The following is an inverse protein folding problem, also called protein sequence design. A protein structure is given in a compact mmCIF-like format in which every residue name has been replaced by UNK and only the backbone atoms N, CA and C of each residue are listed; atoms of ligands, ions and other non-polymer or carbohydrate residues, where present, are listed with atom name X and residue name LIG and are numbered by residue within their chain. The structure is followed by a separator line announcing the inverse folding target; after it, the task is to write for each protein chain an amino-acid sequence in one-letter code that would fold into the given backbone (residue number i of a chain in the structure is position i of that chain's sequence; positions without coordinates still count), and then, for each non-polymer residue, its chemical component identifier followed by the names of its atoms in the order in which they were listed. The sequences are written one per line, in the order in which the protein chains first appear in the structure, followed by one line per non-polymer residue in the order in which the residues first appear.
data_IF_475379275970
#
_entry.id   IF_475379275970
#
_cell.length_a   1.000
_cell.length_b   1.000
_cell.length_c   1.000
_cell.angle_alpha   90.00
_cell.angle_beta   90.00
_cell.angle_gamma   90.00
#
_symmetry.space_group_name_H-M   'P 1'
#
loop_
_entity.id
_entity.type
_entity.pdbx_description
1 polymer ?
#
# COMPACT_ATOMS: atom_id res chain seq x y z
N UNK A 1 -8.10 45.08 -6.07
CA UNK A 1 -7.81 43.64 -5.20
C UNK A 1 -9.53 43.11 -4.71
N UNK A 2 -9.86 41.75 -5.45
CA UNK A 2 -10.55 41.53 -5.04
C UNK A 2 -10.89 40.39 -3.34
N UNK A 3 -11.87 41.37 -2.98
CA UNK A 3 -11.56 40.66 -1.48
C UNK A 3 -12.28 39.27 -1.73
N UNK A 4 -12.02 38.45 -1.10
CA UNK A 4 -12.42 37.06 -1.33
C UNK A 4 -13.45 37.22 -0.23
N UNK A 5 -14.47 36.79 -0.23
CA UNK A 5 -15.77 36.77 0.90
C UNK A 5 -15.79 35.39 1.48
N UNK A 6 -14.97 34.79 2.69
CA UNK A 6 -15.23 33.97 3.26
C UNK A 6 -16.43 33.22 3.03
N UNK A 7 -15.64 31.81 2.45
CA UNK A 7 -17.41 31.11 2.41
C UNK A 7 -17.10 29.90 3.45
N UNK A 8 -18.35 30.01 4.78
CA UNK A 8 -18.04 29.14 5.75
C UNK A 8 -18.90 27.48 5.34
N UNK A 9 -17.96 26.76 5.79
CA UNK A 9 -18.95 25.18 5.68
C UNK A 9 -18.69 25.12 7.41
N UNK A 10 -19.71 24.52 7.11
CA UNK A 10 -20.18 24.00 8.47
C UNK A 10 -20.05 22.26 8.57
N UNK A 11 -19.47 21.87 10.06
CA UNK A 11 -19.50 20.37 9.62
C UNK A 11 -19.34 19.83 11.16
N UNK A 12 -20.72 19.07 11.48
CA UNK A 12 -20.24 18.20 12.53
C UNK A 12 -19.50 17.16 12.54
N UNK A 13 -19.12 16.79 13.68
CA UNK A 13 -17.77 15.62 13.75
C UNK A 13 -18.84 14.50 13.39
N UNK A 14 -19.79 14.17 14.24
CA UNK A 14 -20.91 13.14 13.84
C UNK A 14 -21.32 13.15 12.40
N UNK A 15 -21.92 14.04 11.91
CA UNK A 15 -22.04 13.71 9.86
C UNK A 15 -20.82 14.03 9.68
N UNK A 16 -19.43 14.00 9.59
CA UNK A 16 -18.18 13.93 8.91
C UNK A 16 -17.72 12.20 9.06
N UNK A 17 -18.38 11.80 10.28
CA UNK A 17 -17.70 10.36 11.04
C UNK A 17 -18.83 9.56 9.92
N UNK A 18 -19.98 10.05 9.73
CA UNK A 18 -20.97 8.87 9.17
C UNK A 18 -20.19 9.02 7.40
N UNK A 19 -20.19 9.94 7.17
CA UNK A 19 -20.15 10.33 5.78
C UNK A 19 -18.82 9.37 5.32
N UNK A 20 -17.58 9.73 6.39
CA UNK A 20 -16.80 8.75 6.33
C UNK A 20 -16.51 7.06 6.16
N UNK A 21 -17.44 6.40 7.20
CA UNK A 21 -18.16 5.26 7.54
C UNK A 21 -18.66 5.08 6.48
N UNK A 22 -19.84 5.53 5.59
CA UNK A 22 -20.72 5.50 4.35
C UNK A 22 -19.66 5.21 3.27
N UNK A 23 -18.86 6.05 3.09
CA UNK A 23 -16.95 5.94 2.30
C UNK A 23 -17.02 4.43 1.89
N UNK A 24 -16.54 4.33 3.37
CA UNK A 24 -15.27 3.18 3.37
C UNK A 24 -16.42 2.07 3.42
N UNK A 25 -17.76 1.61 3.43
CA UNK A 25 -18.50 0.61 3.25
C UNK A 25 -19.21 0.59 1.56
N UNK A 26 -19.36 1.55 1.05
CA UNK A 26 -19.07 1.75 0.00
C UNK A 26 -18.17 1.65 -1.51
N UNK A 27 -17.37 1.58 -0.95
CA UNK A 27 -15.99 1.35 -1.75
C UNK A 27 -15.64 0.16 -2.34
N UNK A 28 -15.31 -0.07 -3.62
CA UNK A 28 -14.92 -0.95 -4.14
C UNK A 28 -13.44 -0.72 -4.15
N UNK A 29 -12.59 0.27 -3.94
CA UNK A 29 -11.22 0.57 -4.06
C UNK A 29 -10.89 1.37 -2.68
N UNK A 30 -10.70 0.19 -1.84
CA UNK A 30 -10.14 0.85 -0.37
C UNK A 30 -9.23 1.92 -0.53
N UNK A 31 -7.76 1.69 -1.74
CA UNK A 31 -6.81 2.49 -1.67
C UNK A 31 -7.49 3.51 -2.07
N UNK A 32 -8.28 4.01 -2.86
CA UNK A 32 -8.97 5.08 -3.61
C UNK A 32 -9.14 6.00 -2.56
N UNK A 33 -10.00 5.20 -1.73
CA UNK A 33 -10.49 5.35 -0.81
C UNK A 33 -9.97 6.28 0.93
N UNK A 34 -8.63 5.18 1.26
CA UNK A 34 -8.05 5.61 1.88
C UNK A 34 -7.17 7.05 1.39
N UNK A 35 -6.84 7.44 0.46
CA UNK A 35 -6.01 8.21 -0.40
C UNK A 35 -6.95 9.58 -0.24
N UNK A 36 -8.04 9.40 -0.59
CA UNK A 36 -8.94 10.49 -0.64
C UNK A 36 -9.20 11.07 1.19
N UNK A 37 -9.52 10.55 1.84
CA UNK A 37 -9.27 10.04 3.55
C UNK A 37 -7.91 10.87 3.78
N UNK A 38 -6.83 10.86 3.58
CA UNK A 38 -5.56 11.41 3.74
C UNK A 38 -5.29 12.62 3.19
N UNK A 39 -6.26 12.98 2.43
CA UNK A 39 -6.39 14.52 1.02
C UNK A 39 -7.21 14.92 2.24
N UNK A 40 -8.55 14.75 2.68
CA UNK A 40 -9.03 15.52 3.50
C UNK A 40 -8.89 15.66 4.88
N UNK A 41 -8.13 14.83 5.44
CA UNK A 41 -7.11 15.22 6.56
C UNK A 41 -6.54 16.36 6.77
N UNK A 42 -5.52 15.84 5.38
CA UNK A 42 -4.87 17.16 5.18
C UNK A 42 -4.88 18.25 4.54
N UNK A 43 -6.26 18.34 4.25
CA UNK A 43 -7.21 19.62 4.01
C UNK A 43 -7.60 20.62 5.18
N UNK A 44 -8.13 19.80 6.27
CA UNK A 44 -9.00 20.43 7.63
C UNK A 44 -8.04 20.33 8.03
N UNK A 45 -6.48 20.26 8.30
CA UNK A 45 -5.69 20.09 9.48
C UNK A 45 -4.50 21.64 8.42
N UNK A 46 -4.87 21.40 7.51
CA UNK A 46 -4.20 23.08 6.60
C UNK A 46 -4.81 24.17 6.97
N UNK A 47 -6.06 24.24 6.74
CA UNK A 47 -7.37 25.42 6.75
C UNK A 47 -8.29 25.33 8.09
N UNK A 48 -7.58 24.28 9.04
CA UNK A 48 -8.30 24.62 11.10
C UNK A 48 -7.39 24.91 11.77
N UNK A 49 -6.24 25.22 11.17
CA UNK A 49 -5.34 25.47 12.36
C UNK A 49 -5.51 26.38 13.20
N UNK A 50 -6.22 27.17 12.95
CA UNK A 50 -6.64 28.99 13.02
C UNK A 50 -7.44 28.52 14.89
N UNK A 51 -8.21 27.29 14.53
CA UNK A 51 -8.90 26.48 15.25
C UNK A 51 -8.89 25.19 16.31
N UNK A 52 -7.45 25.82 16.20
CA UNK A 52 -6.45 23.93 17.19
C UNK A 52 -6.72 24.18 18.22
N UNK A 53 -7.32 24.90 18.93
CA UNK A 53 -7.24 25.08 20.76
C UNK A 53 -8.43 25.04 21.01
N UNK A 54 -9.76 24.99 19.96
CA UNK A 54 -10.93 24.65 20.42
C UNK A 54 -11.72 23.09 19.99
N UNK A 55 -12.49 23.00 21.19
CA UNK A 55 -12.71 21.32 21.35
C UNK A 55 -13.59 20.82 20.15
N UNK A 56 -14.10 21.54 19.43
CA UNK A 56 -14.62 20.91 18.23
C UNK A 56 -13.38 20.80 17.37
N UNK A 57 -12.81 21.24 17.20
CA UNK A 57 -11.69 21.28 16.13
C UNK A 57 -10.94 19.41 16.32
N UNK A 58 -10.77 19.30 18.27
CA UNK A 58 -10.03 18.40 17.90
C UNK A 58 -10.64 17.29 17.95
N UNK A 59 -12.18 17.12 18.24
CA UNK A 59 -13.06 16.36 18.32
C UNK A 59 -13.42 15.68 16.67
N UNK A 60 -13.40 16.36 15.87
CA UNK A 60 -13.20 16.29 14.50
C UNK A 60 -11.68 15.49 13.80
N UNK A 61 -10.66 16.39 14.06
CA UNK A 61 -9.13 15.72 13.84
C UNK A 61 -9.51 14.06 14.44
N UNK A 62 -10.10 13.74 15.83
CA UNK A 62 -9.74 12.58 16.32
C UNK A 62 -11.02 11.57 15.42
N UNK A 63 -12.08 12.32 15.59
CA UNK A 63 -12.97 11.40 14.09
C UNK A 63 -12.58 11.15 12.98
N UNK A 64 -11.48 11.55 12.00
CA UNK A 64 -10.71 11.68 11.40
C UNK A 64 -9.84 11.01 11.03
N UNK A 65 -8.70 10.51 12.27
CA UNK A 65 -7.80 9.59 12.89
C UNK A 65 -8.70 8.69 12.61
N UNK A 66 -9.56 8.24 13.63
CA UNK A 66 -9.79 6.48 13.89
C UNK A 66 -10.78 6.25 12.62
N UNK A 67 -11.01 7.04 11.83
CA UNK A 67 -11.63 6.73 10.45
C UNK A 67 -10.28 6.44 9.60
N UNK A 68 -9.28 6.62 9.49
CA UNK A 68 -8.11 6.91 8.73
C UNK A 68 -7.21 5.46 9.10
N UNK A 69 -6.90 5.57 10.50
CA UNK A 69 -6.24 4.23 11.48
C UNK A 69 -7.69 3.13 10.82
N UNK A 70 -8.75 3.13 11.20
CA UNK A 70 -9.55 1.81 10.16
C UNK A 70 -9.45 1.72 9.09
N UNK A 71 -9.68 2.58 7.98
CA UNK A 71 -9.12 2.75 6.48
C UNK A 71 -7.84 2.15 6.10
N UNK A 72 -6.54 2.43 6.81
CA UNK A 72 -5.64 1.28 7.24
C UNK A 72 -5.36 0.39 7.30
N UNK A 73 -6.12 -0.16 8.62
CA UNK A 73 -6.31 -1.83 8.71
C UNK A 73 -6.78 -2.38 7.59
N UNK A 74 -8.20 -2.25 7.01
CA UNK A 74 -8.91 -2.64 5.99
C UNK A 74 -8.45 -3.04 4.33
N UNK A 75 -7.02 -1.65 4.57
CA UNK A 75 -5.95 -1.63 3.34
C UNK A 75 -5.19 -3.10 3.43
N UNK A 76 -4.73 -2.98 4.69
CA UNK A 76 -3.62 -4.11 5.41
C UNK A 76 -4.54 -4.84 5.13
N UNK A 77 -5.86 -5.49 5.84
CA UNK A 77 -6.35 -6.79 5.32
C UNK A 77 -6.68 -6.99 4.38
N UNK A 78 -7.21 -6.43 2.99
CA UNK A 78 -7.22 -6.55 1.75
C UNK A 78 -6.06 -6.79 1.34
N UNK A 79 -5.00 -6.13 1.02
CA UNK A 79 -3.47 -6.68 0.86
C UNK A 79 -3.02 -7.91 1.05
N UNK A 80 -3.27 -8.25 2.43
CA UNK A 80 -3.04 -9.55 2.62
C UNK A 80 -3.60 -10.85 2.16
N UNK A 81 -4.84 -10.14 1.80
CA UNK A 81 -5.67 -11.46 0.88
C UNK A 81 -5.53 -11.25 -0.62
N UNK A 82 -4.96 -10.36 -1.31
CA UNK A 82 -4.79 -10.41 -2.58
C UNK A 82 -3.03 -11.15 -2.55
N UNK A 83 -2.15 -10.92 -1.64
CA UNK A 83 -0.92 -11.12 -1.53
C UNK A 83 -1.14 -12.62 -1.04
N UNK A 84 -1.62 -12.92 -0.77
CA UNK A 84 -1.81 -14.93 0.03
C UNK A 84 -2.11 -15.53 -1.60
N UNK A 85 -3.03 -14.77 -2.05
CA UNK A 85 -3.52 -15.10 -3.67
C UNK A 85 -2.42 -15.35 -4.46
N UNK A 86 -1.97 -14.32 -4.64
CA UNK A 86 -0.75 -13.71 -5.64
C UNK A 86 0.46 -14.92 -5.58
N UNK A 87 0.79 -14.82 -4.20
CA UNK A 87 1.56 -16.40 -3.53
C UNK A 87 1.43 -17.50 -3.89
N UNK A 88 0.44 -17.92 -3.99
CA UNK A 88 -0.13 -18.69 -4.29
C UNK A 88 -0.03 -19.48 -5.57
N UNK A 89 -0.25 -18.35 -6.38
CA UNK A 89 -0.30 -18.66 -8.15
C UNK A 89 1.10 -17.90 -8.40
N UNK A 90 2.03 -17.79 -7.67
CA UNK A 90 3.60 -17.65 -8.46
C UNK A 90 3.12 -16.13 -9.07
N UNK A 91 1.93 -15.34 -9.01
CA UNK A 91 1.85 -14.23 -9.87
C UNK A 91 2.41 -13.03 -10.20
N UNK A 92 3.58 -12.73 -11.00
CA UNK A 92 4.54 -11.84 -10.72
C UNK A 92 3.91 -10.65 -10.94
N UNK A 93 3.00 -10.57 -12.00
CA UNK A 93 2.04 -9.43 -12.21
C UNK A 93 1.27 -8.70 -10.52
N UNK A 94 0.45 -9.68 -10.02
CA UNK A 94 -0.35 -9.50 -8.54
C UNK A 94 0.73 -9.11 -7.42
N UNK A 95 1.82 -9.56 -7.32
CA UNK A 95 2.82 -9.65 -6.28
C UNK A 95 3.80 -8.43 -6.91
N UNK A 96 3.58 -8.02 -7.79
CA UNK A 96 4.32 -6.33 -7.82
C UNK A 96 3.08 -5.18 -7.73
N UNK A 97 2.23 -5.63 -8.03
CA UNK A 97 0.87 -4.82 -7.44
C UNK A 97 0.62 -4.38 -6.42
N UNK A 98 0.57 -5.54 -5.23
CA UNK A 98 1.24 -5.38 -3.85
C UNK A 98 2.00 -4.97 -3.36
N UNK A 99 3.33 -5.20 -3.89
CA UNK A 99 4.54 -4.63 -3.24
C UNK A 99 4.77 -3.10 -3.87
N UNK A 100 4.13 -2.84 -4.78
CA UNK A 100 4.16 -1.29 -5.37
C UNK A 100 3.10 -0.41 -4.51
N UNK A 101 1.99 -0.98 -4.36
CA UNK A 101 0.79 -0.17 -3.44
C UNK A 101 1.22 -0.19 -2.22
N UNK A 102 1.52 -1.20 -1.34
CA UNK A 102 2.39 -0.81 0.14
C UNK A 102 3.89 -0.74 0.13
N UNK A 103 4.00 0.65 1.07
CA UNK A 103 5.61 1.46 0.70
C UNK A 103 6.61 0.85 2.39
N UNK A 104 7.39 -0.11 1.95
CA UNK A 104 9.03 -0.43 2.69
C UNK A 104 7.81 -0.86 4.02
N UNK A 105 7.67 -0.63 5.57
CA UNK A 105 7.48 -1.07 6.41
C UNK A 105 6.03 -1.93 6.15
N UNK A 106 5.19 -1.13 5.50
CA UNK A 106 3.64 -2.04 5.38
C UNK A 106 3.60 -3.53 4.83
N UNK A 107 4.67 -3.21 3.57
CA UNK A 107 4.78 -4.38 2.95
C UNK A 107 5.31 -5.55 3.57
N UNK A 108 6.00 -5.10 4.34
CA UNK A 108 6.92 -6.93 5.56
C UNK A 108 5.20 -6.95 6.47
N UNK A 109 4.72 -6.06 7.16
CA UNK A 109 3.70 -6.40 7.71
C UNK A 109 2.47 -7.41 7.03
N UNK A 110 2.35 -7.43 5.95
CA UNK A 110 1.67 -7.73 4.88
C UNK A 110 2.29 -9.46 4.60
N UNK A 111 3.11 -9.24 4.24
CA UNK A 111 3.86 -10.39 3.79
C UNK A 111 3.98 -11.51 5.05
N UNK A 112 4.37 -11.29 6.31
CA UNK A 112 4.30 -11.69 7.16
C UNK A 112 2.77 -12.16 7.70
N UNK A 113 1.70 -11.87 7.48
CA UNK A 113 0.87 -11.84 7.68
C UNK A 113 0.54 -12.75 6.49
N UNK A 114 0.75 -13.17 5.95
CA UNK A 114 0.44 -13.37 4.77
C UNK A 114 1.11 -15.28 4.57
N UNK A 115 2.60 -15.37 5.04
CA UNK A 115 3.13 -16.35 5.11
C UNK A 115 2.01 -17.25 6.72
N UNK A 116 1.68 -16.51 7.40
CA UNK A 116 0.88 -17.45 8.01
C UNK A 116 -0.46 -17.96 7.28
N UNK A 117 -0.76 -17.57 6.48
CA UNK A 117 -2.16 -18.12 6.08
C UNK A 117 -1.95 -19.37 4.66
N UNK A 118 -0.01 -19.26 4.74
CA UNK A 118 0.27 -20.18 3.79
C UNK A 118 0.37 -21.57 4.19
N UNK A 119 0.04 -23.17 3.64
CA UNK A 119 0.48 -24.33 3.73
C UNK A 119 1.97 -24.51 3.34
N UNK A 120 2.30 -25.37 4.10
CA UNK A 120 3.94 -25.39 4.51
C UNK A 120 4.40 -26.15 2.86
N UNK A 121 3.15 -26.49 1.95
CA UNK A 121 3.35 -27.07 0.64
C UNK A 121 3.52 -25.64 -0.20
N UNK A 122 2.32 -24.84 0.19
CA UNK A 122 2.69 -23.39 -0.78
C UNK A 122 3.90 -22.57 -0.37
N UNK A 123 4.75 -22.70 0.74
CA UNK A 123 6.04 -22.25 1.48
C UNK A 123 7.12 -22.58 0.49
N UNK A 124 6.35 -24.21 0.37
CA UNK A 124 8.36 -24.24 -0.39
C UNK A 124 8.08 -24.12 -1.87
N UNK A 125 7.08 -24.39 -2.90
CA UNK A 125 6.96 -23.48 -3.50
C UNK A 125 7.51 -22.34 -3.69
N UNK A 126 6.67 -21.14 -2.99
CA UNK A 126 7.30 -20.01 -3.12
C UNK A 126 8.87 -19.95 -2.93
N UNK A 127 9.15 -20.49 -1.97
CA UNK A 127 10.42 -20.46 -1.94
C UNK A 127 11.49 -20.82 -3.01
N UNK A 128 11.06 -22.13 -3.48
CA UNK A 128 11.97 -22.58 -4.94
C UNK A 128 11.45 -21.97 -5.94
N UNK A 129 10.42 -21.55 -5.99
CA UNK A 129 10.04 -20.34 -7.39
C UNK A 129 10.42 -18.75 -7.51
N UNK A 130 10.43 -17.82 -5.92
CA UNK A 130 11.25 -17.02 -5.94
C UNK A 130 12.85 -17.16 -6.13
N UNK A 131 13.35 -17.77 -5.63
CA UNK A 131 15.00 -18.29 -5.54
C UNK A 131 15.35 -18.49 -7.06
N UNK A 132 14.56 -19.24 -7.52
CA UNK A 132 15.04 -19.47 -9.54
C UNK A 132 14.83 -18.58 -9.90
N UNK A 133 13.33 -17.56 -9.91
CA UNK A 133 12.98 -16.32 -10.65
C UNK A 133 13.88 -15.10 -10.04
N UNK A 134 14.70 -15.17 -8.83
CA UNK A 134 15.51 -13.80 -8.72
C UNK A 134 17.33 -14.41 -9.54
N UNK A 135 17.41 -15.37 -9.61
CA UNK A 135 18.89 -16.26 -10.31
C UNK A 135 18.63 -15.76 -11.88
N UNK A 136 17.57 -16.42 -12.23
CA UNK A 136 17.54 -15.88 -13.70
C UNK A 136 16.92 -14.64 -13.95
N UNK A 137 16.26 -13.75 -13.77
CA UNK A 137 16.37 -12.67 -13.79
C UNK A 137 18.09 -11.45 -13.68
N UNK A 138 18.30 -12.08 -12.80
CA UNK A 138 19.90 -11.36 -12.54
C UNK A 138 20.51 -11.98 -13.63
N UNK A 139 20.57 -13.45 -14.10
CA UNK A 139 21.40 -14.12 -14.83
C UNK A 139 20.82 -13.16 -16.60
N UNK A 140 19.86 -12.85 -16.96
CA UNK A 140 19.64 -12.36 -18.20
C UNK A 140 19.47 -10.98 -17.87
N UNK A 141 19.10 -9.92 -17.07
CA UNK A 141 20.04 -8.74 -16.77
C UNK A 141 21.15 -8.65 -16.69
N UNK A 142 22.26 -9.18 -16.65
CA UNK A 142 23.76 -9.03 -16.65
C UNK A 142 24.45 -9.49 -18.19
N UNK A 143 23.75 -10.20 -18.60
CA UNK A 143 23.85 -10.80 -19.88
C UNK A 143 23.47 -9.80 -20.98
N UNK A 144 22.08 -9.23 -21.32
CA UNK A 144 21.90 -8.14 -21.72
C UNK A 144 22.44 -6.62 -21.32
N UNK A 145 23.22 -6.69 -20.23
CA UNK A 145 24.39 -5.53 -19.87
C UNK A 145 25.49 -5.31 -21.39
N UNK A 146 25.69 -3.71 -21.55
CA UNK A 146 26.99 -3.97 -22.46
C UNK A 146 27.80 -3.24 -21.73
N UNK A 147 27.45 -3.31 -20.47
CA UNK A 147 29.00 -2.76 -19.10
C UNK A 147 29.26 -3.92 -18.45
N UNK A 148 30.74 -4.26 -18.26
CA UNK A 148 30.92 -5.45 -16.98
C UNK A 148 29.99 -4.77 -15.93
N UNK A 149 30.05 -5.74 -15.03
CA UNK A 149 29.71 -5.83 -13.39
C UNK A 149 28.25 -5.00 -13.54
N UNK A 150 27.35 -4.86 -14.22
CA UNK A 150 26.07 -4.19 -14.13
C UNK A 150 25.24 -4.80 -14.73
N UNK A 151 23.84 -4.55 -14.25
CA UNK A 151 22.38 -5.27 -14.81
C UNK A 151 21.68 -4.55 -15.45
N UNK A 152 21.60 -5.04 -16.49
CA UNK A 152 20.30 -4.03 -17.14
C UNK A 152 18.80 -4.74 -17.65
N UNK A 153 18.05 -4.40 -16.32
CA UNK A 153 16.79 -5.43 -16.17
C UNK A 153 15.94 -4.69 -17.36
N UNK A 154 15.86 -3.43 -18.18
CA UNK A 154 15.27 -3.07 -18.98
C UNK A 154 15.99 -3.74 -20.38
N UNK A 155 16.66 -4.01 -20.64
CA UNK A 155 17.14 -4.77 -22.25
C UNK A 155 16.85 -6.12 -22.07
N UNK A 156 16.69 -6.46 -20.88
CA UNK A 156 15.83 -8.07 -20.31
C UNK A 156 14.64 -8.21 -20.37
N UNK A 157 14.04 -7.28 -20.84
CA UNK A 157 12.80 -7.44 -20.77
C UNK A 157 12.40 -7.72 -19.51
N UNK A 158 12.43 -7.08 -18.00
CA UNK A 158 12.11 -7.31 -16.84
C UNK A 158 11.89 -6.16 -15.93
N UNK A 159 10.69 -5.59 -15.91
CA UNK A 159 10.67 -4.36 -15.07
C UNK A 159 11.20 -4.62 -13.82
N UNK A 160 11.92 -3.23 -12.88
CA UNK A 160 12.21 -3.09 -12.61
C UNK A 160 11.92 -3.33 -10.39
N UNK A 161 10.55 -3.30 -10.83
CA UNK A 161 9.61 -3.36 -9.87
C UNK A 161 9.17 -4.62 -9.79
N UNK A 162 9.56 -5.58 -10.93
CA UNK A 162 8.85 -7.11 -10.89
C UNK A 162 10.50 -7.53 -9.74
N UNK A 163 11.67 -7.13 -10.06
CA UNK A 163 12.74 -8.08 -9.69
C UNK A 163 13.17 -7.42 -8.24
N UNK A 164 12.44 -6.05 -7.79
CA UNK A 164 12.45 -5.63 -6.53
C UNK A 164 11.41 -6.53 -6.04
N UNK A 165 10.19 -6.43 -5.81
CA UNK A 165 9.33 -7.47 -4.87
C UNK A 165 9.37 -8.41 -5.15
N UNK A 166 9.97 -9.34 -6.16
CA UNK A 166 10.52 -10.80 -5.85
C UNK A 166 11.38 -11.29 -5.15
N UNK A 167 12.45 -10.31 -5.16
CA UNK A 167 13.32 -10.20 -4.55
C UNK A 167 13.90 -10.13 -3.20
N UNK A 168 12.94 -9.13 -2.46
CA UNK A 168 12.07 -8.69 -1.16
C UNK A 168 11.56 -9.93 -0.80
N UNK A 169 10.27 -10.76 -1.46
CA UNK A 169 9.54 -11.81 -1.12
C UNK A 169 10.87 -12.83 -0.76
N UNK A 170 11.82 -13.58 -1.72
CA UNK A 170 12.77 -14.29 -1.89
C UNK A 170 13.37 -14.09 -0.30
N UNK A 171 14.01 -12.65 -0.65
CA UNK A 171 14.86 -12.81 1.07
C UNK A 171 13.68 -13.13 2.34
N UNK A 172 12.89 -13.19 2.45
CA UNK A 172 11.45 -13.19 3.66
C UNK A 172 11.35 -15.10 3.95
N UNK A 173 11.60 -15.80 2.57
CA UNK A 173 11.28 -16.96 2.23
C UNK A 173 12.52 -17.82 2.47
N UNK A 174 13.63 -17.15 2.33
CA UNK A 174 15.23 -17.61 1.95
C UNK A 174 15.62 -16.76 2.72
N UNK A 175 15.98 -16.89 4.05
CA UNK A 175 16.97 -15.84 4.71
C UNK A 175 18.05 -16.61 5.23
#
# INVERSE_FOLDING_TARGET
MSDSTPFNITISASELQNFYQDQLNQSQDIHKTHHALITLSSFISTFGLAAQDIESYQEIVSAIKAVIDKSQQMLLEKSTEELVTALRQCNIAALTAVHTSLRGHDFYTVLEAAITELSDDDIRLVMIWSDNWVKEAKEMATEASETPDTMDFSSADIKVEEYHAISNIDRVFNP
#
